data_IF_946449208236
#
_entry.id   IF_946449208236
#
_cell.length_a   1.000
_cell.length_b   1.000
_cell.length_c   1.000
_cell.angle_alpha   90.00
_cell.angle_beta   90.00
_cell.angle_gamma   90.00
#
_symmetry.space_group_name_H-M   'P 1'
#
loop_
_entity.id
_entity.type
_entity.pdbx_description
1 polymer ?
#
# COMPACT_ATOMS: atom_id res chain seq x y z
N UNK A 1 3.94 16.15 -8.09
CA UNK A 1 2.95 16.08 -7.43
C UNK A 1 2.89 17.71 -6.64
N UNK A 2 2.02 18.24 -5.93
CA UNK A 2 2.40 19.15 -4.85
C UNK A 2 2.96 18.75 -3.60
N UNK A 3 4.40 18.86 -3.45
CA UNK A 3 4.83 18.35 -2.31
C UNK A 3 4.61 18.09 -1.17
N UNK A 4 3.64 19.39 -0.77
CA UNK A 4 2.80 19.24 0.34
C UNK A 4 2.04 18.71 0.48
N UNK A 5 1.17 17.96 -1.01
CA UNK A 5 -0.25 16.80 -0.62
C UNK A 5 0.79 15.56 -0.52
N UNK A 6 1.74 14.93 -1.42
CA UNK A 6 2.71 14.40 -1.04
C UNK A 6 3.07 13.87 0.76
N UNK A 7 3.66 15.21 0.89
CA UNK A 7 3.87 14.97 2.98
C UNK A 7 2.65 14.79 3.20
N UNK A 8 1.25 14.96 3.05
CA UNK A 8 -0.41 15.20 3.74
C UNK A 8 -0.29 13.13 3.66
N UNK A 9 -0.22 12.77 2.51
CA UNK A 9 -0.77 11.45 1.82
C UNK A 9 0.07 10.59 2.69
N UNK A 10 1.75 10.72 3.05
CA UNK A 10 2.79 10.40 3.61
C UNK A 10 2.42 9.95 5.55
N UNK A 11 1.71 10.88 5.75
CA UNK A 11 1.73 11.18 7.19
C UNK A 11 0.36 10.56 7.42
N UNK A 12 -0.50 10.48 6.20
CA UNK A 12 -1.88 9.75 6.55
C UNK A 12 -1.73 8.47 6.60
N UNK A 13 -0.88 7.68 5.48
CA UNK A 13 -0.71 6.36 5.01
C UNK A 13 0.23 5.83 6.74
N UNK A 14 1.18 6.81 7.23
CA UNK A 14 2.04 6.69 8.15
C UNK A 14 1.25 6.41 9.58
N UNK A 15 -0.14 7.26 9.81
CA UNK A 15 -1.05 7.11 10.68
C UNK A 15 -1.50 5.38 10.89
N UNK A 16 -2.27 5.23 9.27
CA UNK A 16 -2.87 3.91 9.31
C UNK A 16 -1.95 2.97 9.83
N UNK A 17 -0.32 2.68 9.22
CA UNK A 17 0.15 2.04 9.43
C UNK A 17 0.53 1.51 11.16
N UNK A 18 0.40 2.48 11.97
CA UNK A 18 0.51 2.40 13.28
C UNK A 18 -0.26 2.08 13.68
N UNK A 19 -1.74 2.51 13.16
CA UNK A 19 -3.04 2.17 13.86
C UNK A 19 -3.71 0.76 13.43
N UNK A 20 -2.83 0.71 12.48
CA UNK A 20 -2.76 -1.27 11.73
C UNK A 20 -2.29 -2.23 12.20
N UNK A 21 -0.97 -1.65 12.76
CA UNK A 21 0.28 -2.66 13.67
C UNK A 21 -0.87 -2.38 14.87
N UNK A 22 -1.08 -1.55 15.55
CA UNK A 22 -1.77 -1.65 17.03
C UNK A 22 -2.77 -2.75 17.02
N UNK A 23 -3.55 -2.53 16.01
CA UNK A 23 -5.16 -3.77 15.83
C UNK A 23 -4.73 -5.05 15.64
N UNK A 24 -3.16 -4.83 14.66
CA UNK A 24 -3.06 -6.34 15.30
C UNK A 24 -2.32 -7.18 16.27
N UNK A 25 -2.00 -6.22 17.12
CA UNK A 25 -1.81 -6.77 18.95
C UNK A 25 -3.27 -7.48 19.37
N UNK A 26 -4.45 -7.47 18.73
CA UNK A 26 -5.31 -8.47 19.26
C UNK A 26 -6.24 -9.36 18.38
N UNK A 27 -6.34 -10.13 18.68
CA UNK A 27 -6.68 -11.67 17.86
C UNK A 27 -8.45 -11.28 16.96
N UNK A 28 -8.94 -10.18 18.15
CA UNK A 28 -10.52 -9.65 17.82
C UNK A 28 -10.34 -8.29 16.77
N UNK A 29 -9.36 -7.96 16.48
CA UNK A 29 -9.27 -6.39 15.70
C UNK A 29 -7.64 -6.87 14.58
N UNK A 30 -7.17 -7.79 14.69
CA UNK A 30 -6.26 -8.05 13.84
C UNK A 30 -6.63 -7.98 12.33
N UNK A 31 -7.88 -8.70 11.55
CA UNK A 31 -8.36 -8.19 10.20
C UNK A 31 -8.65 -6.60 10.25
N UNK A 32 -9.20 -6.05 10.58
CA UNK A 32 -8.96 -4.79 11.03
C UNK A 32 -7.74 -3.98 10.50
N UNK A 33 -6.94 -4.58 11.81
CA UNK A 33 -5.55 -3.92 11.59
C UNK A 33 -5.02 -4.20 10.75
N UNK A 34 -4.72 -5.18 9.60
CA UNK A 34 -4.47 -5.48 8.01
C UNK A 34 -5.14 -4.85 7.07
N UNK A 35 -6.28 -4.98 7.40
CA UNK A 35 -7.13 -3.63 6.56
C UNK A 35 -6.70 -2.08 6.05
N UNK A 36 -6.48 -1.44 7.44
CA UNK A 36 -5.77 -0.42 7.53
C UNK A 36 -4.60 -0.29 7.02
N UNK A 37 -3.61 -0.91 7.39
CA UNK A 37 -2.03 -1.35 7.12
C UNK A 37 -2.34 -1.05 5.52
N UNK A 38 -3.23 -2.28 5.15
CA UNK A 38 -3.42 -2.39 3.21
C UNK A 38 -3.58 -0.98 2.90
N UNK A 39 -4.83 -0.42 3.73
CA UNK A 39 -5.07 0.67 2.77
C UNK A 39 -3.86 1.69 2.91
N UNK A 40 -3.47 2.03 4.27
CA UNK A 40 -1.90 2.51 3.87
C UNK A 40 -0.66 2.81 3.17
N UNK A 41 -0.62 1.47 2.51
CA UNK A 41 0.25 0.96 1.57
C UNK A 41 -0.35 1.15 0.10
N UNK A 42 -1.97 0.92 0.02
CA UNK A 42 -2.41 1.49 -0.88
C UNK A 42 -2.04 3.23 -1.53
N UNK A 43 -2.31 4.09 -0.41
CA UNK A 43 -2.06 5.44 -0.24
C UNK A 43 -0.95 5.66 -1.07
N UNK A 44 0.02 5.09 -0.17
CA UNK A 44 1.50 5.77 -0.25
C UNK A 44 1.96 5.41 -1.56
N UNK A 45 1.85 3.95 -2.31
CA UNK A 45 1.93 3.34 -3.97
C UNK A 45 1.31 4.55 -4.86
N UNK A 46 0.37 4.97 -3.97
CA UNK A 46 -0.87 5.78 -5.23
C UNK A 46 -0.14 7.08 -5.45
N UNK A 47 0.67 7.37 -4.42
CA UNK A 47 1.08 9.11 -4.90
C UNK A 47 2.66 9.01 -4.75
N UNK A 48 3.42 7.84 -4.65
CA UNK A 48 4.79 7.63 -4.99
C UNK A 48 5.33 7.03 -5.93
N UNK A 49 4.69 6.01 -6.88
CA UNK A 49 4.46 5.56 -8.17
C UNK A 49 4.45 6.68 -9.01
N UNK A 50 3.59 7.68 -9.84
CA UNK A 50 3.62 8.70 -10.69
C UNK A 50 4.55 9.88 -10.30
N UNK A 51 4.62 9.66 -9.17
CA UNK A 51 6.25 10.92 -9.05
C UNK A 51 7.48 10.24 -9.46
N UNK A 52 7.76 9.23 -9.00
CA UNK A 52 8.84 8.71 -8.77
C UNK A 52 9.34 8.33 -10.45
N UNK A 53 8.35 7.30 -11.03
CA UNK A 53 8.87 6.93 -12.36
C UNK A 53 8.12 7.88 -13.62
N UNK A 54 7.46 8.61 -13.21
CA UNK A 54 6.48 9.63 -14.61
C UNK A 54 5.77 8.59 -15.02
N UNK A 55 4.79 9.27 -16.63
CA UNK A 55 4.12 8.54 -17.47
C UNK A 55 4.91 7.46 -17.83
N UNK A 56 5.93 7.43 -18.58
CA UNK A 56 6.91 6.59 -18.82
C UNK A 56 7.19 4.85 -18.35
N UNK A 57 7.72 5.10 -17.22
CA UNK A 57 7.82 4.10 -16.47
C UNK A 57 6.07 3.61 -15.55
N UNK A 58 5.00 4.13 -15.84
CA UNK A 58 4.10 3.82 -15.10
C UNK A 58 3.53 2.00 -15.69
N UNK A 59 3.20 2.61 -16.94
CA UNK A 59 3.59 0.90 -17.78
C UNK A 59 4.35 -0.20 -17.40
N UNK A 60 5.55 -0.28 -16.95
CA UNK A 60 6.51 -1.46 -16.29
C UNK A 60 5.56 -1.52 -15.14
N UNK A 61 5.54 -0.42 -14.12
CA UNK A 61 5.06 -0.88 -12.77
C UNK A 61 3.42 -1.42 -12.75
N UNK A 62 2.70 -1.47 -13.21
CA UNK A 62 1.37 -1.58 -13.95
C UNK A 62 1.54 -3.18 -14.29
N UNK A 63 2.73 -2.92 -15.08
CA UNK A 63 3.10 -4.95 -15.56
C UNK A 63 3.50 -5.56 -14.27
N UNK A 64 4.27 -5.33 -13.81
CA UNK A 64 4.89 -5.47 -12.82
C UNK A 64 3.49 -5.96 -11.22
N UNK A 65 2.80 -4.94 -11.25
CA UNK A 65 2.17 -5.20 -10.20
C UNK A 65 1.18 -6.16 -10.57
N UNK A 66 0.70 -6.03 -11.44
CA UNK A 66 0.06 -7.32 -12.66
C UNK A 66 0.26 -8.63 -11.87
N UNK A 67 1.72 -8.52 -12.12
CA UNK A 67 2.18 -9.93 -12.28
C UNK A 67 2.64 -10.81 -10.35
N UNK A 68 2.80 -9.54 -9.90
CA UNK A 68 3.39 -9.56 -8.44
C UNK A 68 2.16 -9.77 -7.86
N UNK A 69 0.86 -9.26 -7.81
CA UNK A 69 -0.04 -9.35 -7.14
C UNK A 69 -0.67 -11.00 -7.54
N UNK A 70 -0.94 -11.32 -9.08
CA UNK A 70 -1.24 -12.79 -9.49
C UNK A 70 -0.73 -13.92 -8.60
N UNK A 71 0.76 -13.17 -8.62
CA UNK A 71 1.44 -14.70 -8.24
C UNK A 71 1.28 -14.38 -6.95
N UNK A 72 1.89 -13.94 -6.06
CA UNK A 72 0.92 -13.37 -4.18
C UNK A 72 -0.06 -13.98 -3.95
N UNK A 73 -1.39 -13.83 -4.90
CA UNK A 73 -2.77 -14.23 -4.79
C UNK A 73 -2.37 -15.67 -4.88
N UNK A 74 -1.55 -16.22 -5.93
CA UNK A 74 -1.71 -17.63 -5.81
C UNK A 74 -1.08 -18.86 -4.87
N UNK A 75 0.01 -17.80 -4.72
CA UNK A 75 0.67 -18.82 -3.47
C UNK A 75 -0.11 -18.46 -2.13
N UNK A 76 -0.56 -17.27 -1.89
CA UNK A 76 -1.00 -16.92 -0.70
C UNK A 76 -2.23 -17.89 -0.19
N UNK A 77 -2.84 -18.62 -1.67
CA UNK A 77 -4.28 -19.35 -1.56
C UNK A 77 -3.49 -21.36 -1.89
N UNK A 78 -2.66 -21.32 -2.09
CA UNK A 78 -1.40 -22.32 -2.25
C UNK A 78 -0.95 -22.92 -0.72
N UNK A 79 -0.27 -22.12 0.05
CA UNK A 79 -0.05 -21.92 1.21
C UNK A 79 -1.30 -22.04 2.03
#
# INVERSE_FOLDING_TARGET
>A
MNHTLMNIAYLFASVLFILGIKGMTHPRTAVRGNLMSAVGMLIAVAVTVPDVVGTDGLTIVIAGLIVGAAVGMFLARWV
#
